data_IF_246047327046
#
_entry.id   IF_246047327046
#
_cell.length_a   1.000
_cell.length_b   1.000
_cell.length_c   1.000
_cell.angle_alpha   90.00
_cell.angle_beta   90.00
_cell.angle_gamma   90.00
#
_symmetry.space_group_name_H-M   'P 1'
#
loop_
_entity.id
_entity.type
_entity.pdbx_description
1 polymer ?
#
# COMPACT_ATOMS: atom_id res chain seq x y z
N UNK A 1 5.05 -11.91 20.15
CA UNK A 1 3.57 -11.51 20.05
C UNK A 1 2.84 -10.84 20.86
N UNK A 2 1.72 -9.90 20.51
CA UNK A 2 1.40 -8.59 21.43
C UNK A 2 0.21 -9.72 22.26
N UNK A 3 0.32 -8.93 23.31
CA UNK A 3 -0.87 -9.39 24.28
C UNK A 3 -1.09 -8.38 25.03
N UNK A 4 -2.58 -8.26 25.43
CA UNK A 4 -3.32 -6.89 26.17
C UNK A 4 -2.57 -7.00 28.05
N UNK A 5 -1.76 -5.97 28.53
CA UNK A 5 -1.28 -5.85 29.62
C UNK A 5 -1.89 -4.74 30.43
N UNK A 6 -3.01 -4.20 30.83
CA UNK A 6 -3.97 -3.59 31.34
C UNK A 6 -4.65 -2.87 30.29
N UNK A 7 -4.20 -1.94 30.15
CA UNK A 7 -4.71 -0.61 29.09
C UNK A 7 -3.83 -0.78 27.77
N UNK A 8 -2.86 -1.65 27.77
CA UNK A 8 -2.02 -1.17 26.86
C UNK A 8 -1.61 -2.66 26.01
N UNK A 9 -1.26 -2.72 24.71
CA UNK A 9 -0.81 -3.94 23.90
C UNK A 9 0.65 -3.71 24.32
N UNK A 10 1.40 -4.63 24.65
CA UNK A 10 2.74 -5.31 24.74
C UNK A 10 3.18 -6.37 24.36
N UNK A 11 4.51 -6.16 24.11
CA UNK A 11 5.59 -7.03 23.57
C UNK A 11 6.00 -8.13 24.68
N UNK A 12 5.80 -9.31 24.52
CA UNK A 12 5.49 -9.89 25.70
C UNK A 12 6.51 -11.00 25.86
N UNK A 13 7.22 -11.24 24.45
CA UNK A 13 8.08 -12.07 23.84
C UNK A 13 8.48 -11.74 22.72
N UNK A 14 10.25 -11.44 23.06
CA UNK A 14 11.10 -10.76 22.08
C UNK A 14 11.67 -11.63 21.00
N UNK A 15 11.79 -11.62 19.54
CA UNK A 15 12.39 -12.12 18.47
C UNK A 15 13.54 -11.95 18.76
N UNK A 16 13.86 -13.43 18.61
CA UNK A 16 15.62 -13.39 19.30
C UNK A 16 16.56 -14.38 17.51
N UNK A 17 15.76 -14.72 16.98
CA UNK A 17 15.90 -15.22 15.18
C UNK A 17 16.18 -14.38 14.28
N UNK A 18 16.99 -14.04 13.48
CA UNK A 18 16.78 -13.19 12.23
C UNK A 18 15.85 -13.08 11.42
N UNK A 19 15.08 -13.92 11.27
CA UNK A 19 13.91 -14.16 10.50
C UNK A 19 12.61 -13.00 11.03
N UNK A 20 12.69 -13.55 12.63
CA UNK A 20 11.24 -13.07 13.25
C UNK A 20 11.80 -11.13 13.83
N UNK A 21 13.24 -11.42 13.71
CA UNK A 21 13.64 -9.57 14.12
C UNK A 21 13.19 -9.06 12.73
N UNK A 22 14.15 -9.40 11.80
CA UNK A 22 13.88 -8.46 10.54
C UNK A 22 12.32 -8.41 10.67
N UNK A 23 11.46 -9.12 10.82
CA UNK A 23 10.02 -9.05 10.41
C UNK A 23 9.53 -7.91 11.72
N UNK A 24 9.86 -7.83 12.74
CA UNK A 24 9.38 -7.39 13.68
C UNK A 24 9.93 -5.78 13.35
N UNK A 25 11.22 -5.61 12.95
CA UNK A 25 11.60 -4.20 12.04
C UNK A 25 10.66 -3.76 11.10
N UNK A 26 10.04 -4.44 10.45
CA UNK A 26 9.44 -4.42 9.13
C UNK A 26 8.26 -3.66 10.06
N UNK A 27 7.80 -4.63 10.69
CA UNK A 27 6.15 -4.32 11.47
C UNK A 27 6.56 -2.63 11.77
N UNK A 28 7.42 -2.49 12.35
CA UNK A 28 7.72 -1.36 13.15
C UNK A 28 7.50 0.20 12.16
N UNK A 29 8.56 -0.10 10.77
CA UNK A 29 7.84 0.80 9.60
C UNK A 29 6.60 1.10 9.06
N UNK A 30 6.21 -0.31 9.18
CA UNK A 30 4.46 -0.41 8.79
C UNK A 30 4.00 0.55 9.62
N UNK A 31 3.88 0.66 10.98
CA UNK A 31 3.20 1.21 11.65
C UNK A 31 2.77 2.71 11.55
N UNK A 32 1.80 3.01 11.32
CA UNK A 32 1.19 4.65 10.50
C UNK A 32 1.69 5.35 11.43
N UNK A 33 1.30 5.26 13.28
CA UNK A 33 1.38 6.13 13.73
C UNK A 33 2.78 6.10 14.72
N UNK A 34 3.73 5.38 14.56
CA UNK A 34 4.98 5.13 15.28
C UNK A 34 4.58 4.43 16.67
N UNK A 35 3.40 3.34 16.93
CA UNK A 35 3.10 3.12 18.14
C UNK A 35 4.11 1.57 18.38
N UNK A 36 4.32 0.95 17.47
CA UNK A 36 5.84 0.02 17.79
C UNK A 36 7.03 0.82 17.60
N UNK A 37 7.72 0.57 18.73
CA UNK A 37 9.37 1.20 19.34
C UNK A 37 10.10 -0.48 19.22
N UNK A 38 11.35 0.18 19.41
CA UNK A 38 12.52 -0.81 20.02
C UNK A 38 13.39 -0.15 20.94
N UNK A 39 13.22 -0.41 22.04
CA UNK A 39 14.29 0.10 22.97
C UNK A 39 15.40 0.48 22.82
N UNK A 40 16.16 -0.39 21.94
CA UNK A 40 17.56 -0.35 21.33
C UNK A 40 17.16 -0.25 19.55
N UNK A 41 17.65 1.01 19.28
CA UNK A 41 17.55 0.90 17.82
C UNK A 41 18.87 0.21 16.93
N UNK A 42 18.61 -0.88 16.25
CA UNK A 42 20.32 -1.04 15.24
C UNK A 42 19.47 -0.70 14.20
N UNK A 43 20.53 0.42 14.07
CA UNK A 43 20.64 1.15 12.95
C UNK A 43 20.91 0.23 11.35
N UNK A 44 21.27 -0.68 11.99
CA UNK A 44 21.98 -1.86 10.27
C UNK A 44 20.43 -2.54 9.79
N UNK A 45 20.15 -3.31 11.19
CA UNK A 45 18.70 -4.01 11.31
C UNK A 45 17.73 -2.96 10.19
N UNK A 46 17.51 -1.75 10.67
CA UNK A 46 16.26 -0.98 10.73
C UNK A 46 16.54 -0.49 8.55
N UNK A 47 18.00 -0.58 8.35
CA UNK A 47 18.63 0.20 7.20
C UNK A 47 17.61 -1.18 5.94
N UNK A 48 17.86 -2.30 6.70
CA UNK A 48 17.59 -3.90 6.02
C UNK A 48 16.50 -3.57 6.04
N UNK A 49 15.65 -3.69 6.81
CA UNK A 49 14.17 -4.08 6.89
C UNK A 49 14.01 -2.48 6.26
N UNK A 50 14.02 -1.33 6.15
CA UNK A 50 13.65 -0.17 5.42
C UNK A 50 13.75 -0.88 3.64
N UNK A 51 15.43 -1.21 3.21
CA UNK A 51 15.31 -1.60 2.05
C UNK A 51 14.72 -3.17 1.65
N UNK A 52 13.93 -4.11 2.35
CA UNK A 52 13.15 -4.98 2.36
C UNK A 52 11.75 -4.44 1.63
N UNK A 53 11.38 -3.22 1.72
CA UNK A 53 10.14 -2.67 0.79
C UNK A 53 10.42 -2.29 -0.49
N UNK A 54 9.52 -2.62 -1.33
CA UNK A 54 8.01 -3.35 -1.24
C UNK A 54 8.76 -4.98 -1.13
N UNK A 55 8.04 -5.26 0.29
CA UNK A 55 7.94 -7.22 0.43
C UNK A 55 7.54 -7.65 -0.72
N UNK A 56 8.08 -8.61 -1.53
CA UNK A 56 7.02 -9.47 -2.55
C UNK A 56 6.55 -10.31 -1.68
N UNK A 57 5.09 -10.76 -2.17
CA UNK A 57 4.42 -11.44 -1.68
C UNK A 57 4.24 -13.10 -2.64
N UNK A 58 3.57 -12.58 -3.77
CA UNK A 58 3.55 -13.45 -4.77
C UNK A 58 2.77 -12.84 -6.44
N UNK A 59 3.04 -13.68 -7.12
CA UNK A 59 2.45 -13.43 -8.48
C UNK A 59 2.84 -12.14 -8.88
N UNK A 60 3.98 -11.28 -8.89
CA UNK A 60 4.26 -10.07 -9.08
C UNK A 60 3.87 -9.05 -8.12
N UNK A 61 3.04 -9.76 -6.93
CA UNK A 61 2.77 -8.37 -6.09
C UNK A 61 3.64 -8.26 -4.83
N UNK A 62 3.84 -7.08 -4.63
CA UNK A 62 4.44 -6.85 -3.05
C UNK A 62 3.77 -6.00 -2.53
N UNK A 63 3.70 -5.86 -1.27
CA UNK A 63 3.21 -5.28 -0.16
C UNK A 63 4.21 -4.01 0.21
N UNK A 64 3.42 -2.65 0.07
CA UNK A 64 4.47 -1.45 0.05
C UNK A 64 5.28 -1.53 1.34
N UNK A 65 4.73 -1.64 2.08
CA UNK A 65 4.74 -0.77 3.93
C UNK A 65 4.54 0.26 4.41
N UNK A 66 4.97 1.31 5.21
CA UNK A 66 4.68 2.54 5.17
C UNK A 66 3.64 3.03 5.42
N UNK A 67 2.35 2.31 6.06
CA UNK A 67 0.92 2.76 6.03
C UNK A 67 1.23 4.22 6.50
N UNK A 68 -0.07 4.79 5.69
CA UNK A 68 0.11 6.34 6.09
C UNK A 68 -1.28 6.40 7.46
N UNK A 69 -1.05 7.25 8.40
CA UNK A 69 -2.02 7.56 9.36
C UNK A 69 -3.20 8.77 8.80
N UNK A 70 -3.04 9.19 7.66
CA UNK A 70 -3.59 9.87 6.43
C UNK A 70 -4.85 8.68 6.15
N UNK A 71 -4.81 7.64 5.86
CA UNK A 71 -4.94 6.16 5.36
C UNK A 71 -5.61 5.86 6.74
N UNK A 72 -5.86 5.85 7.41
CA UNK A 72 -6.08 4.98 8.77
C UNK A 72 -4.96 4.12 8.85
N UNK A 73 -3.79 3.92 8.24
CA UNK A 73 -3.08 2.66 8.37
C UNK A 73 -3.70 1.85 7.50
N UNK A 74 -3.72 2.05 6.70
CA UNK A 74 -4.21 1.01 5.49
C UNK A 74 -3.31 0.66 4.46
N UNK A 75 -2.97 -0.95 4.47
CA UNK A 75 -2.02 -1.04 3.37
C UNK A 75 -2.37 -1.02 2.16
N UNK A 76 -1.21 -0.62 1.36
CA UNK A 76 -1.46 -0.29 0.04
C UNK A 76 -0.18 -1.21 -0.84
N UNK A 77 -0.37 -1.65 -1.96
CA UNK A 77 0.14 -3.04 -2.66
C UNK A 77 0.74 -2.36 -3.92
N UNK A 78 2.21 -3.11 -4.45
CA UNK A 78 2.81 -2.84 -5.59
C UNK A 78 2.22 -4.38 -6.79
N UNK A 79 2.00 -3.80 -7.74
CA UNK A 79 1.72 -4.77 -8.63
C UNK A 79 2.70 -4.62 -10.11
N UNK A 80 3.86 -5.66 -10.20
CA UNK A 80 4.73 -5.71 -11.51
C UNK A 80 3.78 -5.84 -12.78
N UNK A 81 3.61 -5.16 -13.60
CA UNK A 81 2.39 -5.76 -14.98
C UNK A 81 3.23 -5.27 -16.23
N UNK A 82 3.67 -6.07 -17.44
CA UNK A 82 4.38 -5.38 -18.57
C UNK A 82 3.56 -4.54 -19.13
N UNK A 83 2.35 -4.46 -19.22
CA UNK A 83 1.66 -3.17 -19.54
C UNK A 83 1.45 -1.80 -18.43
N UNK A 84 2.51 -1.88 -17.96
CA UNK A 84 2.79 -1.19 -16.65
C UNK A 84 1.81 -1.18 -15.44
N UNK A 85 2.90 -0.82 -14.45
CA UNK A 85 3.09 -1.28 -13.18
C UNK A 85 1.59 -0.34 -12.37
N UNK A 86 0.53 -1.13 -11.48
CA UNK A 86 0.15 -0.22 -10.39
C UNK A 86 0.71 -0.43 -9.16
N UNK A 87 0.10 0.95 -8.70
CA UNK A 87 0.09 1.29 -7.18
C UNK A 87 -1.39 0.84 -6.82
N UNK A 88 -1.81 0.01 -5.36
CA UNK A 88 -3.01 0.13 -4.91
C UNK A 88 -3.43 0.54 -3.50
N UNK A 89 -3.62 1.57 -3.69
CA UNK A 89 -3.80 2.78 -2.69
C UNK A 89 -2.67 3.21 -2.49
N UNK A 90 -2.68 4.26 -1.35
CA UNK A 90 -1.13 4.83 -1.48
C UNK A 90 -0.26 4.91 -0.01
N UNK A 91 1.16 4.21 0.18
CA UNK A 91 2.12 4.56 1.47
C UNK A 91 2.50 5.79 1.48
N UNK A 92 3.07 6.42 2.29
CA UNK A 92 3.39 7.70 2.92
C UNK A 92 4.36 7.44 1.33
N UNK A 93 4.65 8.60 1.12
CA UNK A 93 5.59 9.42 0.00
C UNK A 93 7.10 9.27 0.79
N UNK A 94 7.56 8.28 -0.34
CA UNK A 94 9.24 8.39 0.63
C UNK A 94 9.97 8.30 -0.65
N UNK A 95 11.07 9.11 -0.16
CA UNK A 95 12.25 8.66 -1.05
C UNK A 95 12.84 7.25 -1.63
N UNK A 96 13.17 6.63 -0.49
CA UNK A 96 13.54 5.22 -0.82
C UNK A 96 12.60 4.02 -1.52
N UNK A 97 11.11 4.46 -1.04
CA UNK A 97 9.91 3.80 -2.50
C UNK A 97 10.23 4.25 -3.44
N UNK A 98 9.92 5.66 -3.92
CA UNK A 98 10.17 6.45 -5.28
C UNK A 98 11.38 5.63 -5.71
N UNK A 99 12.71 5.66 -5.39
CA UNK A 99 13.56 4.56 -5.52
C UNK A 99 13.23 2.92 -6.05
N UNK A 100 13.06 2.41 -5.25
CA UNK A 100 12.52 1.37 -5.66
C UNK A 100 11.11 1.23 -6.54
N UNK A 101 10.52 1.66 -6.47
CA UNK A 101 8.87 1.92 -7.81
C UNK A 101 9.78 2.09 -9.08
N UNK A 102 11.10 3.37 -9.24
CA UNK A 102 11.97 3.83 -10.29
C UNK A 102 12.45 2.63 -10.86
N UNK A 103 13.10 1.62 -9.89
CA UNK A 103 14.51 0.34 -10.41
C UNK A 103 12.94 -0.21 -11.12
N UNK A 104 11.73 -0.28 -10.90
CA UNK A 104 10.87 -1.89 -11.03
C UNK A 104 9.83 -1.08 -12.48
N UNK A 105 10.57 0.10 -13.18
CA UNK A 105 9.87 0.66 -13.90
C UNK A 105 8.74 2.09 -14.21
N UNK A 106 8.39 2.01 -12.77
CA UNK A 106 7.84 3.13 -12.06
C UNK A 106 6.38 2.74 -11.87
N UNK A 107 5.39 3.71 -11.95
CA UNK A 107 4.09 3.47 -11.81
C UNK A 107 3.34 3.86 -12.62
N UNK A 108 2.28 3.63 -13.70
CA UNK A 108 1.40 3.93 -14.33
C UNK A 108 0.35 4.19 -13.92
N UNK A 109 -0.08 3.18 -13.13
CA UNK A 109 -1.65 3.67 -12.46
C UNK A 109 -1.67 3.27 -11.02
N UNK A 110 -2.59 4.20 -10.35
CA UNK A 110 -2.94 4.15 -8.70
C UNK A 110 -4.33 4.30 -9.03
N UNK A 111 -4.37 2.34 -8.00
CA UNK A 111 -5.87 2.70 -8.17
C UNK A 111 -6.10 2.53 -6.30
N UNK A 112 -7.12 3.58 -6.16
CA UNK A 112 -8.40 3.87 -5.43
C UNK A 112 -9.37 3.12 -4.53
N UNK A 113 -8.98 2.25 -3.76
CA UNK A 113 -10.00 1.52 -3.71
C UNK A 113 -11.14 2.43 -3.12
N UNK A 114 -11.02 3.46 -2.39
CA UNK A 114 -11.94 4.03 -1.82
C UNK A 114 -11.33 5.75 -1.49
N UNK A 115 -12.78 6.79 -0.80
CA UNK A 115 -12.10 8.18 -0.93
C UNK A 115 -10.98 8.00 0.63
N UNK A 116 -11.42 7.24 1.11
CA UNK A 116 -10.16 6.94 2.61
C UNK A 116 -8.79 6.66 2.68
N UNK A 117 -8.88 6.19 1.64
CA UNK A 117 -7.14 5.67 1.54
C UNK A 117 -6.08 6.10 0.29
N UNK A 118 -6.92 7.34 0.04
CA UNK A 118 -5.70 8.57 -1.05
C UNK A 118 -4.55 8.25 -0.80
N UNK A 119 -4.59 8.62 0.60
CA UNK A 119 -3.03 9.28 1.23
C UNK A 119 -2.40 10.46 0.32
N UNK A 120 -0.96 9.70 0.02
CA UNK A 120 0.36 10.36 -0.58
C UNK A 120 0.05 9.82 -2.37
N UNK A 121 -0.98 9.28 -2.47
CA UNK A 121 -1.33 8.87 -4.43
C UNK A 121 -1.22 10.54 -5.19
N UNK A 122 -1.36 11.41 -4.79
CA UNK A 122 -0.80 12.37 -5.85
C UNK A 122 0.20 12.89 -6.25
N UNK A 123 1.20 12.69 -4.91
CA UNK A 123 2.64 12.72 -5.17
C UNK A 123 3.21 11.80 -5.89
N UNK A 124 2.78 10.31 -5.39
CA UNK A 124 3.39 9.73 -6.88
C UNK A 124 2.93 9.89 -7.96
N UNK A 125 1.32 10.05 -8.27
CA UNK A 125 0.57 10.70 -9.47
C UNK A 125 1.56 11.58 -10.28
N UNK A 126 2.03 12.66 -9.64
CA UNK A 126 2.40 13.62 -9.96
C UNK A 126 3.98 13.16 -10.73
N UNK A 127 5.06 12.64 -9.36
CA UNK A 127 6.27 12.14 -10.13
C UNK A 127 6.25 11.27 -10.95
N UNK A 128 5.56 9.98 -11.27
CA UNK A 128 5.55 8.76 -12.15
C UNK A 128 4.81 9.64 -13.42
N UNK A 129 4.01 10.53 -13.08
CA UNK A 129 2.48 10.56 -14.35
C UNK A 129 2.07 9.69 -14.77
N UNK A 130 1.44 9.08 -13.21
CA UNK A 130 0.60 7.97 -13.39
C UNK A 130 -0.68 8.23 -13.16
N UNK A 131 -1.63 7.45 -14.03
CA UNK A 131 -3.29 7.84 -13.74
C UNK A 131 -3.88 6.83 -12.68
N UNK A 132 -4.66 8.22 -11.30
CA UNK A 132 -5.35 7.34 -10.61
C UNK A 132 -6.59 7.12 -11.06
N UNK A 133 -7.25 6.35 -10.77
CA UNK A 133 -8.44 5.52 -10.45
C UNK A 133 -9.18 5.69 -9.60
N UNK A 134 -10.04 6.44 -9.38
CA UNK A 134 -11.33 6.05 -8.44
C UNK A 134 -12.68 5.93 -9.05
N UNK A 135 -13.83 5.28 -7.81
CA UNK A 135 -14.82 5.58 -8.35
C UNK A 135 -16.01 7.17 -8.42
N UNK A 136 -16.64 7.52 -8.76
CA UNK A 136 -17.29 8.36 -8.99
C UNK A 136 -18.47 9.20 -7.68
N UNK A 137 -18.62 8.13 -6.84
CA UNK A 137 -19.00 8.43 -5.74
C UNK A 137 -18.24 8.79 -4.49
N UNK A 138 -17.17 8.48 -4.87
CA UNK A 138 -15.78 8.73 -4.16
C UNK A 138 -14.53 10.08 -4.60
N UNK A 139 -15.04 10.43 -5.64
CA UNK A 139 -14.29 11.50 -6.51
C UNK A 139 -13.60 12.64 -5.63
N UNK A 140 -14.84 13.13 -4.70
CA UNK A 140 -14.14 14.09 -3.24
C UNK A 140 -12.73 13.56 -2.97
N UNK A 141 -12.74 12.36 -2.76
CA UNK A 141 -11.10 12.04 -1.77
C UNK A 141 -10.20 12.39 -2.94
N UNK A 142 -10.10 12.41 -4.14
CA UNK A 142 -9.09 12.66 -5.41
C UNK A 142 -9.63 13.43 -6.36
N UNK A 143 -10.19 14.72 -6.14
CA UNK A 143 -10.91 15.53 -7.07
C UNK A 143 -10.45 15.26 -8.64
N UNK A 144 -9.25 15.03 -8.75
CA UNK A 144 -8.17 15.92 -9.88
C UNK A 144 -7.97 14.24 -10.29
N UNK A 145 -8.64 12.93 -10.27
CA UNK A 145 -8.32 11.74 -10.87
C UNK A 145 -8.82 11.96 -12.08
N UNK A 146 -7.73 11.06 -12.79
CA UNK A 146 -7.87 10.97 -14.32
C UNK A 146 -8.63 10.47 -15.20
N UNK A 147 -8.78 9.06 -14.05
CA UNK A 147 -9.93 7.93 -14.52
C UNK A 147 -10.89 7.68 -13.58
N UNK A 148 -11.87 8.21 -14.01
CA UNK A 148 -13.40 8.08 -12.82
C UNK A 148 -14.39 6.60 -13.54
N UNK A 149 -14.18 5.81 -12.58
CA UNK A 149 -14.96 5.09 -12.86
C UNK A 149 -16.61 5.15 -12.30
N UNK A 150 -17.70 4.56 -13.18
CA UNK A 150 -18.69 5.08 -13.47
C UNK A 150 -19.91 3.44 -13.34
N UNK A 151 -20.65 3.83 -12.37
CA UNK A 151 -21.88 3.15 -12.43
C UNK A 151 -21.88 1.51 -11.53
N UNK A 152 -22.11 0.94 -11.01
CA UNK A 152 -22.48 -0.59 -10.61
C UNK A 152 -21.69 -2.06 -10.86
N UNK A 153 -21.50 -1.70 -12.26
CA UNK A 153 -21.44 -3.30 -12.81
C UNK A 153 -19.72 -3.15 -13.00
N UNK A 154 -18.83 -4.39 -12.76
CA UNK A 154 -17.55 -4.84 -13.17
C UNK A 154 -17.13 -4.77 -14.31
N UNK A 155 -15.90 -4.19 -14.47
CA UNK A 155 -15.45 -3.63 -15.61
C UNK A 155 -13.93 -4.44 -15.73
N UNK A 156 -13.77 -5.18 -17.16
CA UNK A 156 -12.42 -5.18 -17.16
C UNK A 156 -11.46 -4.43 -18.21
N UNK A 157 -10.46 -3.55 -17.06
CA UNK A 157 -10.09 -2.51 -17.64
C UNK A 157 -8.51 -2.80 -18.32
N UNK A 158 -7.98 -3.73 -18.26
CA UNK A 158 -7.11 -4.35 -19.03
C UNK A 158 -7.13 -5.71 -18.73
N UNK A 159 -6.04 -6.62 -19.89
CA UNK A 159 -6.11 -8.14 -19.94
C UNK A 159 -5.82 -8.56 -18.16
N UNK A 160 -6.24 -9.81 -17.11
CA UNK A 160 -5.75 -9.63 -16.00
C UNK A 160 -6.58 -8.96 -14.93
N UNK A 161 -6.83 -7.38 -15.37
CA UNK A 161 -7.83 -6.35 -14.26
C UNK A 161 -8.84 -6.43 -14.70
N UNK A 162 -9.84 -6.40 -13.35
CA UNK A 162 -11.08 -6.05 -13.15
C UNK A 162 -11.39 -5.14 -12.33
N UNK A 163 -11.82 -3.92 -12.77
CA UNK A 163 -12.64 -3.41 -11.39
C UNK A 163 -13.87 -4.19 -10.67
N UNK A 164 -14.58 -4.30 -9.30
CA UNK A 164 -15.33 -4.50 -9.05
C UNK A 164 -16.21 -3.68 -8.19
N UNK A 165 -17.48 -2.95 -8.38
CA UNK A 165 -17.30 -1.95 -7.90
C UNK A 165 -18.41 -3.06 -6.31
N UNK A 166 -18.33 -2.52 -4.78
CA UNK A 166 -18.59 -2.82 -3.94
C UNK A 166 -18.64 -2.08 -3.12
N UNK A 167 -19.49 -1.68 -2.74
CA UNK A 167 -20.50 -0.13 -2.09
C UNK A 167 -20.99 -0.58 -0.77
N UNK A 168 -20.27 -0.22 0.21
CA UNK A 168 -20.49 -0.68 1.96
C UNK A 168 -19.59 0.66 2.42
N UNK A 169 -18.87 0.49 2.69
CA UNK A 169 -17.53 1.08 3.55
C UNK A 169 -17.95 2.89 3.35
N UNK A 170 -17.54 2.91 1.78
CA UNK A 170 -18.10 4.18 1.38
C UNK A 170 -18.97 3.72 0.12
N UNK A 171 -20.08 5.00 -0.51
CA UNK A 171 -20.51 4.99 -1.74
C UNK A 171 -19.77 4.36 -2.87
N UNK A 172 -18.06 4.81 -3.06
CA UNK A 172 -17.51 4.34 -4.28
C UNK A 172 -16.57 3.37 -4.04
N UNK A 173 -16.33 3.00 -2.65
CA UNK A 173 -15.74 1.40 -2.56
C UNK A 173 -15.80 0.35 -3.96
N UNK A 174 -14.41 0.04 -4.19
CA UNK A 174 -14.12 -0.63 -5.09
C UNK A 174 -13.27 -1.99 -4.74
N UNK A 175 -12.93 -2.82 -5.51
CA UNK A 175 -11.94 -3.96 -5.18
C UNK A 175 -11.56 -3.98 -6.78
N UNK A 176 -10.08 -4.10 -6.79
CA UNK A 176 -9.32 -4.87 -8.07
C UNK A 176 -9.20 -6.48 -7.84
N UNK A 177 -9.58 -7.06 -9.07
CA UNK A 177 -9.32 -8.72 -9.09
C UNK A 177 -8.37 -8.62 -10.36
N UNK A 178 -7.29 -9.19 -9.44
CA UNK A 178 -5.64 -8.83 -10.39
C UNK A 178 -5.78 -10.66 -10.68
N UNK A 179 -5.61 -11.15 -12.24
CA UNK A 179 -5.46 -12.88 -12.29
C UNK A 179 -4.02 -12.65 -12.62
N UNK A 180 -2.91 -13.47 -12.15
CA UNK A 180 -1.80 -13.89 -12.40
C UNK A 180 -2.06 -14.87 -13.01
N UNK A 181 -1.78 -14.91 -14.47
CA UNK A 181 -2.16 -16.79 -15.47
C UNK A 181 -0.14 -16.79 -15.75
N UNK A 182 0.53 -16.44 -15.13
CA UNK A 182 1.80 -17.28 -15.38
C UNK A 182 2.05 -18.24 -14.92
#
# INVERSE_FOLDING_TARGET
SFEEVGSFSAVTRQPTDHGPVQQAYQALLACPVGAIGAEQSDKVRMQDAMASFPLHLEGGVSYCGFNSEKSFGANSFFIEHPDGNWLIDSPRYLKHLVEAFEQKGGIAYIFLTHKDDVADAEKYAAHFGAKRIIHRADLEGAPDSEWVIEGADSKEVMPQFRIIPVPGHTPGSMALLYRNTF
#
